data_IF_478273199026
#
_entry.id   IF_478273199026
#
_cell.length_a   1.000
_cell.length_b   1.000
_cell.length_c   1.000
_cell.angle_alpha   90.00
_cell.angle_beta   90.00
_cell.angle_gamma   90.00
#
_symmetry.space_group_name_H-M   'P 1'
#
loop_
_entity.id
_entity.type
_entity.pdbx_description
1 polymer ?
#
# COMPACT_ATOMS: atom_id res chain seq x y z
N UNK A 1 19.59 18.81 56.73
CA UNK A 1 19.62 17.45 56.58
C UNK A 1 18.26 17.09 55.76
N UNK A 2 19.08 15.73 55.33
CA UNK A 2 17.07 15.00 54.72
C UNK A 2 16.80 15.45 53.25
N UNK A 3 17.63 14.91 52.04
CA UNK A 3 16.67 14.64 50.79
C UNK A 3 15.65 14.03 51.00
N UNK A 4 14.58 14.16 50.24
CA UNK A 4 13.88 13.31 49.32
C UNK A 4 13.32 13.64 47.67
N UNK A 5 13.83 13.79 46.91
CA UNK A 5 14.04 13.84 45.43
C UNK A 5 12.84 13.23 45.04
N UNK A 6 11.23 14.25 44.45
CA UNK A 6 10.62 13.56 43.70
C UNK A 6 10.38 13.50 42.59
N UNK A 7 11.60 13.45 41.71
CA UNK A 7 12.13 13.36 39.93
C UNK A 7 10.70 12.43 39.38
N UNK A 8 9.38 13.01 39.21
CA UNK A 8 8.22 12.36 38.88
C UNK A 8 8.80 12.75 36.98
N UNK A 9 9.52 11.35 36.68
CA UNK A 9 9.41 11.85 35.37
C UNK A 9 8.10 11.68 34.52
N UNK A 10 8.14 12.80 34.06
CA UNK A 10 6.95 12.45 32.77
C UNK A 10 7.39 12.14 31.43
N UNK A 11 7.16 10.84 31.51
CA UNK A 11 7.80 9.80 30.21
C UNK A 11 6.67 10.40 29.34
N UNK A 12 6.85 11.12 28.35
CA UNK A 12 5.94 11.37 27.19
C UNK A 12 6.32 10.83 26.22
N UNK A 13 5.46 9.29 26.65
CA UNK A 13 6.02 8.35 25.24
C UNK A 13 5.27 9.01 23.85
N UNK A 14 5.88 9.33 23.35
CA UNK A 14 5.02 9.68 21.86
C UNK A 14 5.04 8.27 21.34
N UNK A 15 4.14 7.40 21.31
CA UNK A 15 3.82 6.34 20.24
C UNK A 15 3.28 7.38 18.78
N UNK A 16 4.89 7.25 18.26
CA UNK A 16 4.56 7.41 17.30
C UNK A 16 4.03 5.91 16.45
N UNK A 17 2.47 5.40 17.10
CA UNK A 17 1.92 5.03 15.88
C UNK A 17 2.50 5.17 14.87
N UNK A 18 3.20 4.44 14.57
CA UNK A 18 2.95 4.25 12.91
C UNK A 18 1.99 4.12 12.59
N UNK A 19 1.72 4.44 11.35
CA UNK A 19 0.35 4.35 10.30
C UNK A 19 0.78 3.03 9.89
N UNK A 20 0.07 2.08 10.92
CA UNK A 20 -0.02 0.78 9.99
C UNK A 20 -1.12 1.02 9.46
N UNK A 21 -1.22 0.64 7.97
CA UNK A 21 -1.97 0.99 7.01
C UNK A 21 -3.60 0.17 7.67
N UNK A 22 -4.69 1.60 7.85
CA UNK A 22 -6.03 1.10 8.68
C UNK A 22 -6.76 0.44 7.92
N UNK A 23 -6.88 -0.94 7.69
CA UNK A 23 -7.31 -2.09 7.03
C UNK A 23 -8.95 -1.69 7.54
N UNK A 24 -10.22 -1.12 7.21
CA UNK A 24 -11.39 -0.85 7.39
C UNK A 24 -11.87 -1.75 6.97
N UNK A 25 -12.43 -2.72 7.01
CA UNK A 25 -13.73 -3.60 6.79
C UNK A 25 -13.91 -5.24 6.69
N UNK A 26 -14.86 -5.46 6.75
CA UNK A 26 -15.14 -6.96 6.90
C UNK A 26 -15.47 -7.63 4.94
N UNK A 27 -14.94 -7.02 4.26
CA UNK A 27 -15.32 -7.20 2.51
C UNK A 27 -14.45 -9.20 2.60
N UNK A 28 -15.02 -9.18 1.39
CA UNK A 28 -14.49 -10.61 1.31
C UNK A 28 -13.29 -10.85 0.65
N UNK A 29 -12.81 -10.23 0.09
CA UNK A 29 -11.45 -9.67 -0.21
C UNK A 29 -10.63 -8.60 0.50
N UNK A 30 -9.60 -8.67 1.28
CA UNK A 30 -9.05 -8.30 1.89
C UNK A 30 -7.52 -7.91 1.54
N UNK A 31 -7.22 -6.41 2.14
CA UNK A 31 -5.87 -6.21 1.44
C UNK A 31 -5.33 -5.73 2.87
N UNK A 32 -4.76 -6.81 3.52
CA UNK A 32 -3.54 -6.91 4.50
C UNK A 32 -3.24 -5.92 5.81
N UNK A 33 -2.20 -5.66 4.07
CA UNK A 33 -0.66 -5.01 3.96
C UNK A 33 0.01 -5.10 2.83
N UNK A 34 1.23 -4.04 3.36
CA UNK A 34 2.12 -3.81 2.54
C UNK A 34 3.68 -4.68 2.95
N UNK A 35 4.37 -5.11 2.11
CA UNK A 35 5.71 -5.41 2.17
C UNK A 35 6.69 -4.76 0.94
N UNK A 36 7.62 -4.10 1.18
CA UNK A 36 9.10 -3.79 0.11
C UNK A 36 8.89 -4.85 -0.66
N UNK A 37 9.52 -4.60 -2.11
CA UNK A 37 10.18 -5.53 -3.02
C UNK A 37 11.90 -5.35 -3.66
N UNK A 38 11.71 -6.04 -4.17
CA UNK A 38 13.19 -6.20 -4.67
C UNK A 38 13.34 -5.70 -5.81
N UNK A 39 14.69 -5.23 -6.67
CA UNK A 39 14.47 -5.35 -7.85
C UNK A 39 14.03 -5.97 -9.03
N UNK A 40 13.91 -7.02 -8.70
CA UNK A 40 12.92 -8.39 -9.32
C UNK A 40 11.71 -8.63 -9.14
N UNK A 41 11.10 -7.79 -8.13
CA UNK A 41 10.02 -7.70 -7.66
C UNK A 41 9.25 -8.74 -7.10
N UNK A 42 10.54 -9.03 -6.50
CA UNK A 42 9.95 -10.14 -5.42
C UNK A 42 9.94 -9.73 -3.80
N UNK A 43 8.93 -9.96 -2.75
CA UNK A 43 8.73 -9.76 -1.38
C UNK A 43 10.60 -9.50 -0.93
N UNK A 44 10.38 -8.60 0.27
CA UNK A 44 11.59 -8.56 1.46
C UNK A 44 11.19 -8.54 2.59
N UNK A 45 10.58 -9.96 2.87
CA UNK A 45 10.20 -10.06 4.24
C UNK A 45 11.53 -9.95 5.10
N UNK A 46 12.78 -9.66 5.07
CA UNK A 46 13.78 -9.64 5.81
C UNK A 46 13.61 -8.03 6.17
N UNK A 47 12.95 -6.82 5.30
CA UNK A 47 12.68 -5.49 6.05
C UNK A 47 11.20 -5.54 6.87
N UNK A 48 11.02 -5.00 7.64
CA UNK A 48 10.03 -4.90 8.44
C UNK A 48 8.67 -4.10 7.20
N UNK A 49 7.78 -4.42 7.73
CA UNK A 49 6.54 -3.45 7.12
C UNK A 49 6.30 -1.96 7.71
N UNK A 50 7.23 -1.19 6.95
CA UNK A 50 6.68 -0.07 7.71
C UNK A 50 6.86 0.88 6.39
N UNK A 51 6.25 2.43 6.44
CA UNK A 51 5.80 3.05 5.79
C UNK A 51 7.02 3.64 5.04
N UNK A 52 6.95 3.57 3.72
CA UNK A 52 8.08 4.31 2.84
C UNK A 52 8.23 5.77 2.43
N UNK A 53 9.27 6.03 1.81
CA UNK A 53 9.64 7.48 1.74
C UNK A 53 10.10 6.94 0.11
N UNK A 54 9.58 8.28 -0.80
CA UNK A 54 10.02 9.23 -2.00
C UNK A 54 10.79 10.00 -2.09
N UNK A 55 12.06 9.84 -3.05
CA UNK A 55 13.13 10.71 -3.20
C UNK A 55 11.65 11.81 -4.06
N UNK A 56 11.91 13.30 -3.42
CA UNK A 56 11.46 14.40 -4.65
C UNK A 56 11.88 14.38 -5.86
N UNK A 57 10.88 14.88 -6.66
CA UNK A 57 11.44 14.56 -8.08
C UNK A 57 10.98 13.17 -8.33
N UNK A 58 10.54 11.89 -7.74
CA UNK A 58 10.43 10.62 -8.79
C UNK A 58 8.98 10.78 -8.52
N UNK A 59 8.81 9.71 -9.67
CA UNK A 59 7.12 9.69 -10.22
C UNK A 59 6.94 7.78 -10.31
N UNK A 60 7.67 7.13 -8.91
CA UNK A 60 7.69 5.76 -9.28
C UNK A 60 7.86 5.06 -7.80
N UNK A 61 6.62 4.34 -7.68
CA UNK A 61 6.88 3.47 -5.61
C UNK A 61 6.45 2.10 -5.81
N UNK A 62 7.05 1.31 -6.01
CA UNK A 62 6.88 0.04 -5.94
C UNK A 62 6.32 -0.75 -4.46
N UNK A 63 5.34 -1.49 -4.23
CA UNK A 63 5.13 -1.90 -3.36
C UNK A 63 4.78 -3.28 -3.43
N UNK A 64 4.18 -4.08 -2.33
CA UNK A 64 3.76 -5.66 -2.85
C UNK A 64 2.45 -5.29 -1.60
N UNK A 65 1.13 -5.89 -2.25
CA UNK A 65 0.36 -5.92 -0.99
C UNK A 65 -0.05 -7.04 -0.60
N UNK A 66 -0.30 -7.68 0.73
CA UNK A 66 -1.00 -9.36 0.76
C UNK A 66 -2.17 -9.40 0.18
N UNK A 67 -3.05 -10.09 -0.32
CA UNK A 67 -4.61 -10.27 -0.28
C UNK A 67 -4.49 -11.67 0.34
N UNK A 68 -6.21 -11.49 1.02
CA UNK A 68 -6.81 -12.55 1.46
C UNK A 68 -8.28 -12.18 0.94
N UNK A 69 -8.38 -14.08 0.64
CA UNK A 69 -10.26 -13.91 0.27
C UNK A 69 -10.86 -14.55 1.36
N UNK A 70 -11.51 -14.44 1.98
CA UNK A 70 -12.68 -14.78 2.71
C UNK A 70 -14.00 -15.40 2.40
N UNK A 71 -13.93 -15.19 0.39
CA UNK A 71 -15.14 -16.19 -0.26
C UNK A 71 -15.59 -17.46 0.71
N UNK A 72 -17.32 -17.36 0.45
CA UNK A 72 -17.18 -18.95 0.83
C UNK A 72 -16.98 -20.16 -0.65
N UNK A 73 -16.70 -21.23 -0.03
CA UNK A 73 -16.59 -21.96 -1.27
C UNK A 73 -17.97 -22.04 -1.83
N UNK A 74 -18.31 -22.41 -3.25
CA UNK A 74 -19.75 -22.61 -3.11
C UNK A 74 -20.15 -23.89 -2.81
N UNK A 75 -21.45 -24.20 -2.98
CA UNK A 75 -21.84 -25.66 -2.01
C UNK A 75 -22.20 -26.42 -2.88
N UNK A 76 -21.81 -26.65 -4.64
CA UNK A 76 -21.67 -27.69 -5.18
C UNK A 76 -20.33 -28.91 -5.32
N UNK A 77 -21.09 -29.95 -5.78
CA UNK A 77 -20.12 -31.33 -5.88
C UNK A 77 -19.29 -31.08 -7.36
N UNK A 78 -20.03 -30.21 -8.22
CA UNK A 78 -19.31 -29.84 -9.57
C UNK A 78 -17.98 -29.41 -9.25
N UNK A 79 -17.05 -29.01 -8.38
CA UNK A 79 -15.90 -28.62 -8.39
C UNK A 79 -15.52 -27.11 -8.30
N UNK A 80 -16.62 -26.57 -8.78
CA UNK A 80 -16.51 -25.09 -9.25
C UNK A 80 -15.91 -24.12 -7.87
N UNK A 81 -15.21 -23.29 -8.01
CA UNK A 81 -14.43 -22.55 -7.09
C UNK A 81 -15.37 -21.03 -7.14
N UNK A 82 -15.30 -20.35 -5.93
CA UNK A 82 -15.64 -19.13 -5.88
C UNK A 82 -15.06 -17.98 -6.20
N UNK A 83 -14.00 -18.24 -6.70
CA UNK A 83 -12.43 -17.52 -6.91
C UNK A 83 -13.13 -16.26 -7.33
N UNK A 84 -12.18 -14.86 -6.25
CA UNK A 84 -12.41 -13.75 -6.92
C UNK A 84 -11.42 -13.39 -8.33
N UNK A 85 -12.23 -12.94 -9.36
CA UNK A 85 -11.47 -12.23 -10.68
C UNK A 85 -11.43 -11.01 -10.54
N UNK A 86 -10.11 -9.99 -10.18
CA UNK A 86 -9.66 -9.11 -10.36
C UNK A 86 -9.86 -8.25 -11.47
N UNK A 87 -10.38 -7.25 -11.63
CA UNK A 87 -10.88 -6.82 -13.27
C UNK A 87 -10.57 -5.12 -12.94
N UNK A 88 -10.46 -4.70 -12.02
CA UNK A 88 -10.16 -3.06 -11.47
C UNK A 88 -9.01 -2.50 -10.52
N UNK A 89 -8.15 -1.92 -10.55
CA UNK A 89 -7.43 -0.83 -9.77
C UNK A 89 -8.08 0.44 -9.31
N UNK A 90 -8.67 0.67 -7.90
CA UNK A 90 -8.94 2.17 -7.97
C UNK A 90 -8.18 2.90 -6.81
N UNK A 91 -7.37 3.80 -7.22
CA UNK A 91 -6.14 4.59 -6.90
C UNK A 91 -6.66 5.94 -6.47
N UNK A 92 -6.62 6.32 -5.09
CA UNK A 92 -6.85 7.72 -4.67
C UNK A 92 -5.96 8.43 -4.12
N UNK A 93 -5.75 9.65 -4.27
CA UNK A 93 -4.50 10.30 -3.82
C UNK A 93 -4.71 11.47 -3.28
N UNK A 94 -3.99 11.41 -1.91
CA UNK A 94 -4.27 12.94 -1.49
C UNK A 94 -2.46 13.21 -0.61
N UNK A 95 -2.22 14.90 -0.80
CA UNK A 95 -1.21 15.28 -0.04
C UNK A 95 -1.53 15.98 0.86
N UNK A 96 -0.33 15.92 1.89
CA UNK A 96 -1.00 16.68 3.37
C UNK A 96 0.88 17.23 3.51
N UNK A 97 0.53 18.39 3.86
CA UNK A 97 1.75 19.37 4.02
C UNK A 97 2.47 20.09 2.70
N UNK A 98 1.63 19.97 2.07
CA UNK A 98 1.80 20.43 0.53
C UNK A 98 1.28 22.14 0.36
N UNK A 99 2.39 22.69 -0.04
CA UNK A 99 2.09 24.03 -0.41
C UNK A 99 2.58 24.64 -1.78
N UNK A 100 1.70 24.91 -2.74
CA UNK A 100 0.14 25.49 -2.84
C UNK A 100 -0.11 23.73 -2.92
N UNK A 101 -1.35 23.96 -2.41
CA UNK A 101 -2.60 22.21 -2.18
C UNK A 101 -2.31 22.16 -3.93
N UNK A 102 -1.55 20.86 -3.97
CA UNK A 102 -2.43 19.86 -5.27
C UNK A 102 -3.27 18.97 -5.20
N UNK A 103 -3.98 18.70 -6.29
CA UNK A 103 -5.31 17.97 -5.98
C UNK A 103 -5.11 16.99 -7.41
N UNK A 104 -5.30 15.62 -6.81
CA UNK A 104 -5.36 14.39 -7.89
C UNK A 104 -6.74 14.19 -8.24
N UNK A 105 -6.91 13.66 -9.30
CA UNK A 105 -8.31 12.95 -9.98
C UNK A 105 -8.15 11.42 -9.27
N UNK A 106 -8.86 10.30 -8.57
CA UNK A 106 -9.62 9.08 -9.00
C UNK A 106 -8.78 8.75 -10.25
N UNK A 107 -7.90 7.74 -9.88
CA UNK A 107 -7.73 7.01 -11.62
C UNK A 107 -7.70 5.43 -11.22
N UNK A 108 -8.81 4.57 -12.64
CA UNK A 108 -9.24 3.57 -12.20
C UNK A 108 -8.36 2.76 -13.49
N UNK A 109 -7.82 1.51 -13.06
CA UNK A 109 -6.75 0.57 -14.17
C UNK A 109 -7.19 -0.38 -14.12
N UNK A 110 -7.53 -1.24 -15.59
CA UNK A 110 -8.22 -2.47 -15.43
C UNK A 110 -6.73 -2.95 -15.89
N UNK A 111 -6.70 -4.01 -14.77
CA UNK A 111 -6.08 -5.82 -14.61
C UNK A 111 -7.05 -6.94 -14.37
N UNK A 112 -6.07 -7.70 -14.79
CA UNK A 112 -6.70 -8.99 -14.80
C UNK A 112 -5.87 -10.14 -14.21
N UNK A 113 -6.27 -10.53 -12.95
CA UNK A 113 -5.83 -11.80 -12.20
C UNK A 113 -7.11 -11.99 -11.62
N UNK A 114 -6.58 -13.54 -10.72
CA UNK A 114 -7.56 -14.50 -9.64
C UNK A 114 -6.45 -14.56 -7.96
N UNK A 115 -7.50 -14.38 -7.39
CA UNK A 115 -7.33 -14.93 -5.63
C UNK A 115 -8.21 -15.90 -5.28
N UNK A 116 -7.76 -16.80 -5.27
CA UNK A 116 -8.19 -18.55 -5.23
C UNK A 116 -9.24 -18.09 -3.54
N UNK A 117 -10.51 -18.78 -3.54
CA UNK A 117 -11.49 -19.32 -2.79
C UNK A 117 -10.55 -19.53 -1.24
N UNK A 118 -10.91 -18.87 -0.48
CA UNK A 118 -9.79 -19.11 1.23
C UNK A 118 -8.67 -18.57 0.90
N UNK A 119 -7.76 -18.56 0.14
CA UNK A 119 -6.47 -17.74 0.08
C UNK A 119 -5.96 -16.88 0.98
N UNK A 120 -4.89 -17.22 1.72
CA UNK A 120 -4.53 -16.05 2.85
C UNK A 120 -3.69 -15.00 2.45
N UNK A 121 -2.28 -15.66 1.93
CA UNK A 121 -1.46 -15.21 1.47
C UNK A 121 -1.12 -14.49 -0.04
N UNK A 122 -2.07 -14.44 -0.55
CA UNK A 122 -2.07 -13.78 -2.59
C UNK A 122 -1.45 -12.59 -2.47
N UNK A 123 0.02 -12.53 -3.22
CA UNK A 123 0.53 -11.41 -3.39
C UNK A 123 0.58 -10.67 -4.68
N UNK A 124 0.32 -8.92 -4.79
CA UNK A 124 -0.32 -8.07 -5.48
C UNK A 124 0.70 -7.19 -5.27
N UNK A 125 1.97 -6.71 -6.57
CA UNK A 125 2.92 -6.31 -6.92
C UNK A 125 2.05 -4.82 -7.21
N UNK A 126 2.21 -3.67 -6.69
CA UNK A 126 2.27 -2.43 -7.84
C UNK A 126 2.84 -1.18 -7.44
N UNK A 127 2.74 -0.52 -8.92
CA UNK A 127 3.25 0.87 -8.35
C UNK A 127 2.40 2.12 -8.24
N UNK A 128 2.46 2.46 -7.07
CA UNK A 128 1.30 3.24 -6.22
C UNK A 128 1.15 4.34 -6.84
N UNK A 129 2.07 4.79 -7.94
CA UNK A 129 1.94 5.83 -8.47
C UNK A 129 1.34 6.05 -10.14
N UNK A 130 0.27 5.77 -10.20
CA UNK A 130 -0.64 5.63 -11.40
C UNK A 130 -0.36 6.76 -12.50
N UNK A 131 -0.27 6.41 -13.89
CA UNK A 131 -0.03 6.87 -15.14
C UNK A 131 -0.68 8.69 -15.11
N UNK A 132 -1.91 9.11 -14.35
CA UNK A 132 -2.21 10.79 -13.94
C UNK A 132 -1.57 11.07 -13.05
N UNK A 133 -1.43 10.42 -11.61
CA UNK A 133 -0.11 10.59 -10.61
C UNK A 133 0.90 11.25 -10.87
N UNK A 134 1.64 10.51 -12.00
CA UNK A 134 2.86 10.70 -12.57
C UNK A 134 3.24 12.23 -12.87
N UNK A 135 2.59 12.67 -13.23
CA UNK A 135 2.37 13.93 -13.74
C UNK A 135 2.93 15.37 -12.36
N UNK A 136 2.02 14.68 -11.31
CA UNK A 136 1.69 15.68 -10.42
C UNK A 136 2.66 15.05 -8.90
N UNK A 137 3.37 14.21 -9.05
CA UNK A 137 3.84 13.54 -7.71
C UNK A 137 5.12 14.62 -7.94
N UNK A 138 5.78 14.25 -9.11
CA UNK A 138 7.26 15.19 -8.59
C UNK A 138 7.47 16.36 -8.10
N UNK A 139 6.28 17.06 -8.54
CA UNK A 139 6.18 18.41 -8.03
C UNK A 139 5.55 18.24 -6.38
N UNK A 140 5.50 17.50 -5.62
CA UNK A 140 5.57 17.38 -4.11
C UNK A 140 6.79 17.86 -3.52
N UNK A 141 7.11 18.94 -2.40
CA UNK A 141 7.77 19.45 -1.63
C UNK A 141 8.49 18.18 -0.53
N UNK A 142 9.67 18.78 -0.53
CA UNK A 142 10.08 17.29 0.54
C UNK A 142 9.78 18.43 1.86
N UNK A 143 9.17 17.21 2.82
CA UNK A 143 8.68 17.04 3.76
C UNK A 143 7.20 16.96 3.70
N UNK A 144 6.22 16.82 2.52
CA UNK A 144 5.24 16.49 2.58
C UNK A 144 4.86 14.74 2.49
N UNK A 145 3.45 14.57 2.44
CA UNK A 145 3.06 13.11 2.88
C UNK A 145 1.85 13.02 1.44
N UNK A 146 2.41 12.04 0.69
CA UNK A 146 1.10 11.46 -0.45
C UNK A 146 0.89 10.05 0.98
N UNK A 147 -0.81 9.89 0.71
CA UNK A 147 -1.40 8.96 1.13
C UNK A 147 -1.98 8.87 -0.35
N UNK A 148 -1.48 7.23 -0.48
CA UNK A 148 -2.07 6.44 -1.61
C UNK A 148 -3.67 5.45 -1.29
N UNK A 149 -4.57 5.60 -1.64
CA UNK A 149 -6.02 4.62 -1.30
C UNK A 149 -5.13 4.07 -2.47
N UNK A 150 -5.75 2.48 -2.06
CA UNK A 150 -5.79 1.48 -3.23
C UNK A 150 -7.12 0.50 -2.80
N UNK A 151 -7.86 0.47 -3.45
CA UNK A 151 -9.18 -0.27 -3.46
C UNK A 151 -9.60 -1.24 -4.86
N UNK A 152 -9.64 -3.14 -4.75
CA UNK A 152 -9.65 -3.33 -5.73
C UNK A 152 -11.02 -4.08 -6.05
N UNK A 153 -11.66 -4.14 -7.26
CA UNK A 153 -12.84 -4.69 -7.92
C UNK A 153 -12.73 -5.35 -8.60
N UNK A 154 -13.65 -6.47 -8.66
CA UNK A 154 -13.87 -7.49 -9.48
C UNK A 154 -15.20 -8.50 -9.30
N UNK A 155 -14.91 -9.76 -9.90
CA UNK A 155 -16.31 -10.22 -9.43
C UNK A 155 -16.35 -11.91 -9.90
N UNK A 156 -17.21 -12.27 -8.76
CA UNK A 156 -16.35 -14.09 -8.38
C UNK A 156 -16.82 -14.61 -9.77
N UNK A 157 -16.12 -16.11 -9.93
CA UNK A 157 -16.83 -16.92 -10.95
C UNK A 157 -18.41 -17.13 -10.73
N UNK A 158 -19.14 -16.76 -9.74
CA UNK A 158 -20.68 -16.61 -10.18
C UNK A 158 -20.74 -15.33 -10.70
N UNK A 159 -19.88 -14.28 -11.19
CA UNK A 159 -20.83 -12.69 -12.03
C UNK A 159 -20.60 -11.98 -10.59
N UNK A 160 -20.62 -12.93 -9.29
CA UNK A 160 -21.35 -11.51 -8.08
C UNK A 160 -20.25 -10.33 -8.32
N UNK A 161 -20.01 -8.94 -8.54
CA UNK A 161 -19.28 -7.95 -7.68
C UNK A 161 -19.19 -8.27 -6.89
N UNK A 162 -17.51 -7.70 -6.33
CA UNK A 162 -16.86 -7.95 -4.91
C UNK A 162 -15.74 -7.00 -5.15
N UNK A 163 -15.80 -6.20 -4.12
CA UNK A 163 -14.73 -5.19 -3.63
C UNK A 163 -14.03 -5.62 -2.57
N UNK A 164 -12.49 -4.80 -2.55
CA UNK A 164 -12.26 -4.94 -1.38
C UNK A 164 -12.40 -3.60 -0.56
N UNK A 165 -11.89 -4.28 0.68
CA UNK A 165 -11.23 -3.22 1.76
C UNK A 165 -10.61 -1.57 1.06
N UNK A 166 -10.94 -0.78 1.41
CA UNK A 166 -9.92 0.38 1.56
C UNK A 166 -8.36 0.57 1.94
N UNK A 167 -7.24 0.37 1.28
CA UNK A 167 -6.11 0.45 1.85
C UNK A 167 -5.48 1.59 1.31
N UNK A 168 -4.67 2.71 2.59
CA UNK A 168 -4.10 3.58 2.63
C UNK A 168 -3.06 3.42 2.94
N UNK A 169 -1.84 3.72 2.09
CA UNK A 169 -0.67 4.04 1.97
C UNK A 169 0.15 4.97 2.49
N UNK A 170 0.96 5.80 3.21
CA UNK A 170 1.62 7.24 3.60
C UNK A 170 3.24 6.86 2.88
N UNK A 171 3.22 7.83 1.92
CA UNK A 171 4.22 7.89 1.49
C UNK A 171 4.87 9.04 1.72
N UNK A 172 6.02 9.22 2.70
CA UNK A 172 7.08 10.37 2.49
C UNK A 172 8.29 10.94 1.78
N UNK A 173 7.73 12.23 1.37
CA UNK A 173 8.87 13.15 0.71
C UNK A 173 10.12 13.40 1.14
N UNK A 174 10.79 12.63 0.70
CA UNK A 174 12.27 13.05 0.81
C UNK A 174 13.71 14.08 0.34
N UNK A 175 14.19 14.41 0.33
CA UNK A 175 15.04 15.09 -0.57
C UNK A 175 16.04 14.08 -1.26
N UNK A 176 16.77 13.03 -0.26
CA UNK A 176 17.37 12.47 -1.02
C UNK A 176 16.98 10.86 -0.29
N UNK A 177 17.21 9.34 -0.94
CA UNK A 177 17.12 8.30 -0.51
C UNK A 177 18.43 7.97 -0.51
N UNK A 178 18.60 6.89 1.15
CA UNK A 178 19.95 6.37 1.03
C UNK A 178 19.83 4.56 1.05
N UNK A 179 19.65 3.98 0.32
CA UNK A 179 19.58 2.36 0.19
C UNK A 179 18.26 2.44 -0.28
N UNK A 180 18.03 1.66 -1.61
CA UNK A 180 16.61 1.68 -1.49
C UNK A 180 16.75 0.49 -1.68
N UNK A 181 15.28 -0.31 -1.47
CA UNK A 181 15.08 -2.01 -1.07
C UNK A 181 15.41 -2.72 -2.68
N UNK A 182 14.91 -1.64 -3.98
CA UNK A 182 14.80 -2.21 -4.76
C UNK A 182 16.52 -1.41 -5.98
N UNK A 183 17.45 -1.10 -5.16
CA UNK A 183 18.42 -1.06 -6.03
C UNK A 183 19.06 -2.22 -6.98
N UNK A 184 19.04 -2.29 -7.90
CA UNK A 184 19.53 -2.91 -8.87
C UNK A 184 19.47 -3.08 -10.62
N UNK A 185 19.28 -4.22 -11.39
CA UNK A 185 18.29 -4.28 -12.58
C UNK A 185 17.34 -5.21 -12.32
N UNK A 186 16.17 -4.98 -12.72
CA UNK A 186 15.23 -5.72 -12.63
C UNK A 186 13.83 -4.60 -12.46
N UNK A 187 12.87 -5.57 -13.34
CA UNK A 187 11.25 -4.63 -13.62
C UNK A 187 11.30 -3.91 -12.29
N UNK A 188 11.16 -3.91 -10.82
CA UNK A 188 10.73 -3.19 -9.96
C UNK A 188 12.09 -1.89 -9.90
N UNK A 189 13.37 -1.90 -10.46
CA UNK A 189 14.60 -1.60 -9.95
C UNK A 189 14.27 -0.12 -10.01
N UNK A 190 15.12 0.50 -9.17
CA UNK A 190 15.67 2.12 -9.19
C UNK A 190 13.92 3.02 -8.99
N UNK A 191 13.21 2.49 -8.39
CA UNK A 191 12.06 3.87 -8.06
C UNK A 191 12.47 4.98 -7.17
N UNK A 192 13.74 5.24 -6.98
CA UNK A 192 14.15 5.63 -5.72
C UNK A 192 13.50 5.85 -4.58
N UNK A 193 12.89 5.37 -4.45
CA UNK A 193 12.62 4.95 -3.03
C UNK A 193 13.14 4.61 -1.56
N UNK A 194 12.75 4.86 -0.83
CA UNK A 194 13.32 5.02 0.99
C UNK A 194 12.42 4.42 1.81
#
# INVERSE_FOLDING_TARGET
MEFTSMKRLLLIAALTMGASACVNGNEAIMILGSTPVGPDCSQRTDLAPITGSLQAGSDRFVTSFTIASSLPAKPSNSGERNDFYGEEIIFSYRAENQKPAISFDDESLPISFFIQVGAADSVLVLDLIASGAKAKVPNLAEGSTLYVTVKLKGKTSGGTTVESNEATFPIRIVGSCVGSPSDGTGACANPKQC
#
